data_IF_317286181019
#
_entry.id   IF_317286181019
#
_cell.length_a   1.000
_cell.length_b   1.000
_cell.length_c   1.000
_cell.angle_alpha   90.00
_cell.angle_beta   90.00
_cell.angle_gamma   90.00
#
_symmetry.space_group_name_H-M   'P 1'
#
loop_
_entity.id
_entity.type
_entity.pdbx_description
1 polymer ?
#
# COMPACT_ATOMS: atom_id res chain seq x y z
N UNK A 1 -46.41 15.09 76.22
CA UNK A 1 -45.07 14.36 75.46
C UNK A 1 -45.11 13.50 74.07
N UNK A 2 -44.17 13.03 73.46
CA UNK A 2 -44.32 12.54 72.38
C UNK A 2 -44.32 13.01 71.18
N UNK A 3 -43.19 14.19 70.55
CA UNK A 3 -42.92 14.62 69.42
C UNK A 3 -43.02 13.40 68.10
N UNK A 4 -43.45 13.66 67.40
CA UNK A 4 -43.03 13.02 65.80
C UNK A 4 -42.96 13.90 64.40
N UNK A 5 -41.87 13.99 64.30
CA UNK A 5 -41.44 15.09 63.05
C UNK A 5 -41.85 14.21 61.60
N UNK A 6 -42.61 14.37 60.79
CA UNK A 6 -42.74 14.21 59.64
C UNK A 6 -41.90 14.68 58.64
N UNK A 7 -41.09 13.73 58.22
CA UNK A 7 -40.07 13.98 57.45
C UNK A 7 -40.75 14.13 56.35
N UNK A 8 -40.63 14.93 54.95
CA UNK A 8 -41.19 14.51 53.54
C UNK A 8 -39.81 14.43 52.78
N UNK A 9 -39.48 12.48 52.48
CA UNK A 9 -39.06 12.05 51.73
C UNK A 9 -39.68 12.72 50.18
N UNK A 10 -39.01 13.55 49.38
CA UNK A 10 -39.12 13.82 47.89
C UNK A 10 -38.31 12.91 47.23
N UNK A 11 -39.08 11.26 46.34
CA UNK A 11 -38.49 10.75 45.82
C UNK A 11 -38.59 10.92 44.22
N UNK A 12 -37.37 11.72 43.94
CA UNK A 12 -37.50 12.23 42.73
C UNK A 12 -36.82 10.54 41.75
N UNK A 13 -37.67 10.27 40.87
CA UNK A 13 -37.95 8.98 39.67
C UNK A 13 -36.26 10.01 38.88
N UNK A 14 -35.51 10.10 38.80
CA UNK A 14 -34.59 9.74 37.61
C UNK A 14 -34.71 9.00 37.14
N UNK A 15 -35.33 8.61 36.16
CA UNK A 15 -35.52 7.98 34.83
C UNK A 15 -34.49 8.29 34.02
N UNK A 16 -33.36 7.11 34.51
CA UNK A 16 -32.30 6.86 33.30
C UNK A 16 -32.84 6.24 32.16
N UNK A 17 -32.96 6.44 30.66
CA UNK A 17 -32.93 5.92 29.87
C UNK A 17 -31.99 5.26 29.44
N UNK A 18 -31.37 4.19 29.79
CA UNK A 18 -30.38 3.66 29.36
C UNK A 18 -30.63 3.37 27.80
N UNK A 19 -29.85 3.82 27.20
CA UNK A 19 -29.64 3.84 25.39
C UNK A 19 -29.22 2.35 25.54
N UNK A 20 -29.56 1.40 25.50
CA UNK A 20 -29.20 -0.14 24.62
C UNK A 20 -28.51 0.16 23.76
N UNK A 21 -27.11 0.00 23.29
CA UNK A 21 -25.93 0.00 22.18
C UNK A 21 -26.79 -1.02 21.35
N UNK A 22 -27.67 -0.24 20.49
CA UNK A 22 -28.00 -1.21 18.85
C UNK A 22 -26.91 -2.11 18.70
N UNK A 23 -27.12 -3.41 18.54
CA UNK A 23 -25.52 -3.83 17.50
C UNK A 23 -26.82 -3.81 16.54
N UNK A 24 -25.51 -3.59 15.20
CA UNK A 24 -26.03 -4.13 13.68
C UNK A 24 -25.85 -5.13 13.35
N UNK A 25 -27.36 -6.25 13.37
CA UNK A 25 -27.17 -7.66 12.71
C UNK A 25 -26.86 -7.37 11.17
N UNK A 26 -26.00 -8.20 10.31
CA UNK A 26 -25.60 -7.89 9.12
C UNK A 26 -26.59 -9.34 7.90
N UNK A 27 -27.07 -10.31 9.00
CA UNK A 27 -27.55 -11.08 8.54
C UNK A 27 -29.04 -10.86 7.87
N UNK A 28 -29.31 -11.06 6.77
CA UNK A 28 -30.55 -10.96 6.12
C UNK A 28 -31.76 -11.45 6.71
N UNK A 29 -32.53 -9.95 7.04
CA UNK A 29 -33.33 -10.55 7.94
C UNK A 29 -34.84 -11.82 7.47
N UNK A 30 -34.89 -11.78 6.25
CA UNK A 30 -35.68 -12.74 5.30
C UNK A 30 -35.37 -14.09 5.07
N UNK A 31 -34.40 -14.40 5.79
CA UNK A 31 -33.83 -15.57 5.65
C UNK A 31 -33.60 -16.40 6.50
N UNK A 32 -33.94 -17.59 6.55
CA UNK A 32 -33.20 -18.64 7.69
C UNK A 32 -32.34 -19.56 7.34
N UNK A 33 -32.02 -19.76 6.06
CA UNK A 33 -30.96 -20.60 5.17
C UNK A 33 -29.63 -20.54 6.12
N UNK A 34 -28.75 -21.19 6.04
CA UNK A 34 -27.45 -20.92 6.59
C UNK A 34 -26.89 -20.33 5.44
N UNK A 35 -25.71 -19.70 5.80
CA UNK A 35 -24.70 -19.12 4.62
C UNK A 35 -24.25 -19.70 3.46
N UNK A 36 -23.98 -19.43 2.17
CA UNK A 36 -23.82 -20.08 1.15
C UNK A 36 -21.93 -20.46 1.67
N UNK A 37 -21.55 -21.93 0.92
CA UNK A 37 -20.08 -21.65 1.08
C UNK A 37 -19.52 -21.32 -0.64
N UNK A 38 -18.34 -20.84 -1.16
CA UNK A 38 -17.65 -20.40 -1.87
C UNK A 38 -18.10 -19.31 -2.63
N UNK A 39 -17.70 -17.86 -1.47
CA UNK A 39 -17.96 -16.98 -2.40
C UNK A 39 -17.13 -15.65 -3.43
N UNK A 40 -16.37 -16.76 -4.15
CA UNK A 40 -15.24 -16.09 -4.63
C UNK A 40 -16.19 -15.09 -6.03
N UNK A 41 -17.39 -15.14 -5.72
CA UNK A 41 -18.13 -13.99 -7.27
C UNK A 41 -18.00 -12.39 -6.87
N UNK A 42 -18.01 -12.26 -5.67
CA UNK A 42 -18.28 -10.62 -5.53
C UNK A 42 -17.01 -10.53 -4.12
N UNK A 43 -16.64 -8.70 -4.18
CA UNK A 43 -15.50 -8.13 -3.80
C UNK A 43 -16.31 -6.71 -3.64
N UNK A 44 -15.64 -6.61 -2.51
CA UNK A 44 -15.22 -4.98 -1.64
C UNK A 44 -13.91 -4.22 -2.31
N UNK A 45 -14.11 -3.27 -3.02
CA UNK A 45 -12.66 -2.29 -3.45
C UNK A 45 -12.33 -1.00 -3.16
N UNK A 46 -11.47 -0.25 -2.86
CA UNK A 46 -12.08 1.21 -2.88
C UNK A 46 -11.32 1.74 -4.17
N UNK A 47 -11.87 2.74 -4.91
CA UNK A 47 -11.04 2.64 -6.40
C UNK A 47 -10.08 3.52 -6.10
N UNK A 48 -9.33 3.32 -6.87
CA UNK A 48 -7.30 3.74 -6.92
C UNK A 48 -6.86 2.35 -6.06
N UNK A 49 -7.79 1.29 -5.72
CA UNK A 49 -6.65 0.26 -4.61
C UNK A 49 -5.70 0.65 -2.96
N UNK A 50 -6.53 1.86 -2.83
CA UNK A 50 -5.55 2.35 -1.40
C UNK A 50 -5.48 1.72 0.03
N UNK A 51 -4.33 1.90 0.24
CA UNK A 51 -4.13 0.72 1.26
C UNK A 51 -4.61 1.65 2.26
N UNK A 52 -4.65 3.01 2.77
CA UNK A 52 -4.59 3.79 3.70
C UNK A 52 -5.23 4.92 3.41
N UNK A 53 -6.35 5.23 4.38
CA UNK A 53 -7.25 6.81 4.43
C UNK A 53 -6.62 7.81 4.83
N UNK A 54 -6.90 9.03 3.90
CA UNK A 54 -5.85 10.14 4.85
C UNK A 54 -7.65 10.70 5.58
N UNK A 55 -7.62 11.47 6.37
CA UNK A 55 -8.29 11.81 7.37
C UNK A 55 -9.54 12.73 6.56
N UNK A 56 -10.84 12.98 6.53
CA UNK A 56 -11.28 13.69 6.54
C UNK A 56 -11.71 13.88 4.58
N UNK A 57 -10.74 13.03 4.17
CA UNK A 57 -11.33 12.58 2.47
C UNK A 57 -12.38 11.65 2.29
N UNK A 58 -12.91 12.06 0.80
CA UNK A 58 -13.52 10.75 0.54
C UNK A 58 -13.46 10.25 -0.76
N UNK A 59 -13.62 8.72 -0.94
CA UNK A 59 -13.22 7.86 -1.49
C UNK A 59 -14.97 7.18 -2.00
N UNK A 60 -14.35 6.32 -3.11
CA UNK A 60 -15.42 6.04 -3.54
C UNK A 60 -15.69 4.03 -3.12
N UNK A 61 -16.40 3.72 -2.57
CA UNK A 61 -16.26 2.17 -2.35
C UNK A 61 -17.60 1.20 -3.24
N UNK A 62 -16.54 0.44 -4.40
CA UNK A 62 -17.35 -0.38 -5.01
C UNK A 62 -17.49 -1.59 -4.35
N UNK A 63 -19.06 -1.84 -4.27
CA UNK A 63 -19.49 -3.87 -4.28
C UNK A 63 -19.00 -3.97 -5.85
N UNK A 64 -18.58 -5.36 -6.06
CA UNK A 64 -18.68 -5.48 -7.13
C UNK A 64 -18.82 -6.71 -7.56
N UNK A 65 -19.53 -7.51 -8.62
CA UNK A 65 -19.17 -9.11 -8.88
C UNK A 65 -17.81 -9.47 -9.80
N UNK A 66 -17.30 -10.39 -9.40
CA UNK A 66 -15.97 -10.89 -10.19
C UNK A 66 -16.71 -11.56 -11.63
N UNK A 67 -16.06 -11.01 -12.81
CA UNK A 67 -15.89 -11.60 -13.95
C UNK A 67 -14.86 -12.32 -14.06
N UNK A 68 -15.47 -13.56 -14.46
CA UNK A 68 -14.64 -14.95 -14.79
C UNK A 68 -15.10 -14.77 -16.42
N UNK A 69 -13.72 -15.16 -16.56
CA UNK A 69 -13.33 -15.29 -18.30
C UNK A 69 -14.80 -16.51 -19.29
N UNK A 70 -15.24 -16.83 -18.61
CA UNK A 70 -15.79 -18.04 -19.04
C UNK A 70 -17.82 -18.40 -18.84
N UNK A 71 -18.16 -17.15 -18.07
CA UNK A 71 -19.54 -16.88 -17.24
C UNK A 71 -20.12 -15.78 -17.31
N UNK A 72 -21.65 -15.56 -17.46
CA UNK A 72 -21.73 -15.07 -17.21
C UNK A 72 -22.01 -14.05 -15.95
N UNK A 73 -21.85 -12.50 -16.06
CA UNK A 73 -21.18 -11.65 -14.56
C UNK A 73 -22.81 -12.11 -13.58
N UNK A 74 -22.04 -12.19 -12.49
CA UNK A 74 -23.08 -12.96 -11.31
C UNK A 74 -23.91 -11.71 -11.07
N UNK A 75 -25.40 -11.57 -10.28
CA UNK A 75 -25.47 -10.68 -9.60
C UNK A 75 -26.16 -10.95 -8.41
N UNK A 76 -26.22 -9.37 -8.06
CA UNK A 76 -27.01 -9.88 -6.27
C UNK A 76 -28.42 -8.64 -6.06
N UNK A 77 -29.29 -9.25 -5.82
CA UNK A 77 -31.06 -8.95 -5.56
C UNK A 77 -30.93 -7.46 -4.47
N UNK A 78 -30.43 -8.19 -3.13
CA UNK A 78 -29.85 -7.82 -2.09
C UNK A 78 -28.53 -7.56 -1.11
N UNK A 79 -28.32 -6.01 -0.80
CA UNK A 79 -27.08 -6.85 0.05
C UNK A 79 -26.84 -5.07 1.23
N UNK A 80 -25.99 -5.48 2.33
CA UNK A 80 -25.84 -4.41 3.47
C UNK A 80 -24.79 -4.42 3.33
N UNK A 81 -24.15 -3.75 2.99
CA UNK A 81 -22.78 -2.46 3.22
C UNK A 81 -22.71 -1.81 4.30
N UNK A 82 -21.70 -2.12 5.13
CA UNK A 82 -21.20 -1.40 6.58
C UNK A 82 -19.70 -1.05 6.48
N UNK A 83 -19.88 0.21 7.66
CA UNK A 83 -18.11 0.46 8.20
C UNK A 83 -18.55 -0.14 9.39
N UNK A 84 -17.03 -0.31 9.85
CA UNK A 84 -17.01 -0.63 11.80
C UNK A 84 -15.47 -0.56 11.97
N UNK A 85 -15.26 -0.18 13.43
CA UNK A 85 -14.00 0.20 13.75
C UNK A 85 -13.37 -1.20 14.23
N UNK A 86 -12.26 -1.19 13.98
CA UNK A 86 -11.38 -2.23 14.49
C UNK A 86 -11.60 -2.59 16.02
N UNK A 87 -11.24 -1.35 16.31
CA UNK A 87 -11.45 -1.28 18.35
C UNK A 87 -12.73 -1.37 18.50
N UNK A 88 -13.39 -1.69 19.87
CA UNK A 88 -14.83 -1.99 19.79
C UNK A 88 -15.68 -0.64 20.30
N UNK A 89 -15.03 0.63 20.04
CA UNK A 89 -16.15 1.41 20.15
C UNK A 89 -16.27 2.14 18.89
N UNK A 90 -17.63 2.30 18.80
CA UNK A 90 -18.62 2.40 17.76
C UNK A 90 -18.64 3.74 17.76
N UNK A 91 -18.26 4.69 18.54
CA UNK A 91 -18.61 5.71 18.87
C UNK A 91 -17.99 6.85 20.23
N UNK A 92 -17.32 7.96 20.21
CA UNK A 92 -16.81 8.92 20.30
C UNK A 92 -18.03 9.93 21.07
N UNK A 93 -18.35 9.61 22.47
CA UNK A 93 -18.87 10.27 23.31
C UNK A 93 -18.48 12.25 23.60
N UNK A 94 -17.46 11.95 23.25
CA UNK A 94 -16.70 13.20 23.91
C UNK A 94 -16.86 14.37 22.16
N UNK A 95 -17.20 13.59 21.05
CA UNK A 95 -16.81 14.34 20.27
C UNK A 95 -18.02 14.45 19.39
N UNK A 96 -19.02 13.47 19.53
CA UNK A 96 -20.08 12.92 18.64
C UNK A 96 -20.28 12.83 17.37
N UNK A 97 -19.08 11.98 17.35
CA UNK A 97 -18.13 11.37 15.96
C UNK A 97 -18.19 9.99 15.87
N UNK A 98 -18.50 9.34 14.82
CA UNK A 98 -18.61 8.06 14.28
C UNK A 98 -16.96 8.23 13.48
N UNK A 99 -16.15 7.43 14.78
CA UNK A 99 -14.67 6.82 14.28
C UNK A 99 -14.42 6.05 13.42
N UNK A 100 -15.62 5.65 12.40
CA UNK A 100 -15.77 4.87 11.03
C UNK A 100 -15.92 5.26 9.90
N UNK A 101 -16.23 6.64 10.09
CA UNK A 101 -16.36 7.61 8.82
C UNK A 101 -18.05 7.87 8.62
N UNK A 102 -18.62 8.22 6.87
CA UNK A 102 -19.53 8.60 7.14
C UNK A 102 -19.77 8.05 5.17
N UNK A 103 -20.61 7.29 4.85
CA UNK A 103 -21.35 6.85 4.10
C UNK A 103 -22.05 8.19 3.13
N UNK A 104 -22.38 8.14 1.88
CA UNK A 104 -22.53 9.57 1.34
C UNK A 104 -23.35 8.40 0.04
N UNK A 105 -24.22 8.77 -0.50
CA UNK A 105 -24.98 8.13 -1.58
C UNK A 105 -24.28 9.04 -2.54
N UNK A 106 -24.15 8.31 -4.12
CA UNK A 106 -23.59 8.75 -5.37
C UNK A 106 -24.55 9.65 -6.41
N UNK A 107 -25.85 9.58 -5.79
CA UNK A 107 -27.36 9.39 -6.92
C UNK A 107 -27.36 8.04 -7.30
N UNK A 108 -26.89 7.10 -7.16
CA UNK A 108 -27.83 6.10 -7.43
C UNK A 108 -28.95 5.43 -6.83
N UNK A 109 -30.20 5.71 -7.50
CA UNK A 109 -31.69 5.51 -6.57
C UNK A 109 -31.46 3.70 -6.28
N UNK A 110 -31.42 3.13 -6.57
CA UNK A 110 -30.71 1.82 -5.93
C UNK A 110 -30.82 1.53 -4.67
N UNK A 111 -29.85 2.12 -4.34
CA UNK A 111 -28.69 2.73 -3.06
C UNK A 111 -29.57 3.33 -1.88
N UNK A 112 -29.87 3.18 -0.46
CA UNK A 112 -30.18 3.79 0.13
C UNK A 112 -29.32 3.60 1.77
N UNK A 113 -29.40 4.97 2.32
CA UNK A 113 -28.84 4.56 3.69
C UNK A 113 -29.49 4.07 4.64
N UNK A 114 -29.70 2.91 5.73
CA UNK A 114 -30.29 2.26 6.55
C UNK A 114 -30.84 3.86 7.58
N UNK A 115 -32.14 3.24 7.94
CA UNK A 115 -32.84 4.38 8.70
C UNK A 115 -32.43 2.96 10.13
N UNK A 116 -32.05 1.97 10.32
CA UNK A 116 -32.01 0.77 11.39
C UNK A 116 -30.91 1.17 12.31
N UNK A 117 -29.61 0.79 11.09
CA UNK A 117 -28.47 1.27 11.53
C UNK A 117 -27.51 2.37 11.10
N UNK A 118 -26.65 3.04 11.54
CA UNK A 118 -25.47 3.65 11.21
C UNK A 118 -25.04 3.26 10.34
N UNK A 119 -24.20 3.78 9.50
CA UNK A 119 -22.75 3.96 8.75
C UNK A 119 -23.30 2.39 8.07
N UNK A 120 -24.72 2.12 7.39
CA UNK A 120 -24.71 1.16 6.62
C UNK A 120 -25.44 1.48 5.49
N UNK A 121 -25.29 0.92 4.18
CA UNK A 121 -26.22 1.29 3.29
C UNK A 121 -26.73 0.01 2.60
N UNK A 122 -27.72 0.06 2.01
CA UNK A 122 -28.59 -1.14 1.80
C UNK A 122 -29.59 -0.87 0.48
N UNK A 123 -29.99 -1.78 0.00
CA UNK A 123 -30.93 -1.55 -1.22
C UNK A 123 -32.20 -1.23 -1.15
N UNK A 124 -32.52 -0.18 -2.03
CA UNK A 124 -34.04 0.62 -2.61
C UNK A 124 -34.73 -0.42 -3.15
N UNK A 125 -34.46 -1.03 -3.95
CA UNK A 125 -34.94 -2.25 -4.86
C UNK A 125 -34.13 -3.58 -4.70
N UNK A 126 -35.31 -4.76 -5.01
CA UNK A 126 -34.53 -5.41 -5.61
C UNK A 126 -34.00 -6.43 -7.23
N UNK A 127 -34.38 -5.39 -7.95
CA UNK A 127 -33.39 -5.51 -9.18
C UNK A 127 -32.20 -5.95 -9.26
N UNK A 128 -31.65 -6.89 -9.71
CA UNK A 128 -30.43 -7.53 -10.18
C UNK A 128 -29.55 -6.55 -10.62
N UNK A 129 -28.02 -6.84 -9.69
CA UNK A 129 -27.18 -5.86 -10.08
C UNK A 129 -25.92 -6.19 -10.31
N UNK A 130 -25.07 -6.49 -10.59
CA UNK A 130 -23.78 -6.51 -10.60
C UNK A 130 -22.74 -5.84 -10.16
N UNK A 131 -22.79 -4.79 -10.24
CA UNK A 131 -22.02 -3.71 -8.91
C UNK A 131 -23.08 -2.35 -8.32
N UNK A 132 -22.78 -1.64 -7.28
CA UNK A 132 -23.12 -0.49 -6.15
C UNK A 132 -21.77 0.35 -6.21
N UNK A 133 -22.00 1.22 -6.08
CA UNK A 133 -20.79 2.78 -5.93
C UNK A 133 -21.63 3.65 -4.73
N UNK A 134 -21.08 3.61 -3.65
CA UNK A 134 -21.05 4.94 -2.62
C UNK A 134 -19.79 5.86 -2.25
N UNK A 135 -19.81 6.85 -2.06
CA UNK A 135 -19.10 7.67 -1.08
C UNK A 135 -18.78 7.43 0.47
N UNK A 136 -17.41 7.39 0.76
CA UNK A 136 -17.55 7.49 2.33
C UNK A 136 -16.15 7.84 2.71
N UNK A 137 -17.06 9.11 3.30
CA UNK A 137 -16.05 9.81 4.00
C UNK A 137 -15.20 9.33 5.21
N UNK A 138 -14.00 9.73 5.44
CA UNK A 138 -13.15 8.88 6.23
C UNK A 138 -13.15 9.71 7.21
N UNK A 139 -12.76 9.17 8.74
CA UNK A 139 -12.62 9.90 9.32
C UNK A 139 -12.15 10.80 10.03
N UNK A 140 -11.99 11.60 11.46
CA UNK A 140 -11.26 12.23 11.65
C UNK A 140 -9.96 11.49 12.17
N UNK A 141 -9.04 12.60 11.91
CA UNK A 141 -6.95 11.90 12.81
C UNK A 141 -7.34 11.05 13.82
N UNK A 142 -6.82 9.88 13.99
CA UNK A 142 -6.35 9.21 15.80
C UNK A 142 -7.69 8.20 15.54
N UNK A 143 -8.47 7.25 14.86
CA UNK A 143 -9.59 7.20 14.79
C UNK A 143 -8.97 5.48 14.55
N UNK A 144 -7.69 5.44 14.09
CA UNK A 144 -7.15 3.89 13.82
C UNK A 144 -8.06 2.91 12.49
N UNK A 145 -8.07 1.67 12.35
CA UNK A 145 -8.69 1.12 11.30
C UNK A 145 -9.79 1.09 11.53
N UNK A 146 -10.57 0.79 9.75
CA UNK A 146 -11.78 0.22 9.67
C UNK A 146 -12.01 -0.45 8.45
N UNK A 147 -12.82 -1.43 9.09
CA UNK A 147 -13.23 -2.44 8.39
C UNK A 147 -14.63 -2.64 7.62
N UNK A 148 -14.95 -2.31 6.20
CA UNK A 148 -15.88 -2.51 5.77
C UNK A 148 -16.15 -4.08 4.92
N UNK A 149 -17.43 -3.75 5.42
CA UNK A 149 -18.02 -5.53 5.70
C UNK A 149 -19.26 -5.34 4.81
N UNK A 150 -19.71 -6.24 3.78
CA UNK A 150 -20.59 -6.88 3.12
C UNK A 150 -21.13 -7.69 3.08
N UNK A 151 -22.68 -8.12 3.53
CA UNK A 151 -23.65 -9.52 3.49
C UNK A 151 -24.28 -9.45 1.61
N UNK A 152 -23.77 -10.04 0.45
CA UNK A 152 -24.76 -9.85 -0.54
C UNK A 152 -25.77 -10.90 -0.89
N UNK A 153 -26.99 -10.92 -0.90
CA UNK A 153 -28.10 -12.07 -1.73
C UNK A 153 -27.95 -12.16 -2.88
N UNK A 154 -27.60 -13.04 -3.16
CA UNK A 154 -27.62 -13.12 -5.17
C UNK A 154 -28.95 -13.49 -5.65
N UNK A 155 -29.63 -14.71 -5.33
CA UNK A 155 -31.03 -15.15 -5.41
C UNK A 155 -31.72 -16.02 -4.13
N UNK A 156 -32.76 -15.79 -4.11
CA UNK A 156 -33.49 -16.86 -2.79
C UNK A 156 -32.85 -16.67 -1.94
N UNK A 157 -32.18 -18.11 -1.51
CA UNK A 157 -31.80 -19.29 -0.46
C UNK A 157 -30.03 -18.32 -0.86
N UNK A 158 -29.35 -18.15 -1.54
CA UNK A 158 -28.48 -17.93 -2.03
C UNK A 158 -27.09 -16.97 -1.75
N UNK A 159 -26.68 -16.62 -0.19
CA UNK A 159 -26.27 -15.15 0.41
C UNK A 159 -24.79 -16.12 0.70
N UNK A 160 -23.84 -14.67 1.07
CA UNK A 160 -22.71 -14.28 1.51
C UNK A 160 -22.33 -13.53 2.16
N UNK A 161 -21.65 -13.52 3.05
CA UNK A 161 -21.12 -12.79 4.67
C UNK A 161 -20.12 -12.95 5.07
N UNK A 162 -19.14 -11.89 5.48
CA UNK A 162 -17.32 -11.81 6.15
C UNK A 162 -16.76 -13.00 5.67
N UNK A 163 -17.00 -13.21 4.13
CA UNK A 163 -15.67 -13.68 3.40
C UNK A 163 -14.58 -12.36 3.26
N UNK A 164 -13.57 -13.35 2.72
CA UNK A 164 -12.13 -12.40 3.00
C UNK A 164 -12.31 -11.10 1.70
N UNK A 165 -12.96 -11.89 0.68
CA UNK A 165 -13.01 -10.27 -0.56
C UNK A 165 -14.51 -9.49 -0.49
N UNK A 166 -15.36 -9.95 1.02
CA UNK A 166 -16.29 -9.08 1.40
C UNK A 166 -15.96 -8.27 2.58
N UNK A 167 -14.64 -8.35 2.90
CA UNK A 167 -13.99 -7.91 4.32
C UNK A 167 -12.57 -6.74 3.09
N UNK A 168 -13.19 -5.58 3.15
CA UNK A 168 -11.93 -4.47 3.37
C UNK A 168 -11.43 -3.59 4.60
N UNK A 169 -10.10 -4.07 4.83
CA UNK A 169 -9.79 -3.48 5.60
C UNK A 169 -8.91 -2.18 4.99
N UNK A 170 -8.99 -1.27 5.84
CA UNK A 170 -8.27 0.13 5.97
C UNK A 170 -8.17 0.63 7.26
N UNK A 171 -6.70 1.35 7.39
CA UNK A 171 -5.98 2.05 8.66
C UNK A 171 -6.11 3.84 7.77
N UNK A 172 -6.40 4.12 9.11
CA UNK A 172 -5.58 5.68 8.77
C UNK A 172 -3.87 5.78 8.28
N UNK A 173 -3.72 7.09 7.42
CA UNK A 173 -2.60 7.00 6.57
C UNK A 173 -1.89 7.24 7.81
N UNK A 174 -0.36 6.84 8.65
CA UNK A 174 -0.04 7.35 9.47
C UNK A 174 0.99 8.46 8.75
N UNK A 175 1.68 9.28 8.81
CA UNK A 175 2.48 10.37 8.43
C UNK A 175 3.88 9.32 8.03
N UNK A 176 3.56 8.18 8.66
CA UNK A 176 4.74 7.37 7.73
C UNK A 176 4.60 6.27 6.45
N UNK A 177 3.33 6.41 6.00
CA UNK A 177 3.10 5.99 4.79
C UNK A 177 3.46 6.96 3.19
N UNK A 178 3.53 8.37 4.24
CA UNK A 178 3.94 9.10 2.84
C UNK A 178 5.69 9.06 2.38
N UNK A 179 6.46 8.02 3.17
CA UNK A 179 7.86 7.69 1.84
C UNK A 179 7.43 6.89 1.28
N UNK A 180 6.81 5.66 1.38
CA UNK A 180 6.73 4.66 0.39
C UNK A 180 6.37 4.67 -0.70
N UNK A 181 5.38 5.48 -0.77
CA UNK A 181 3.92 6.01 -1.68
C UNK A 181 3.59 6.82 -2.36
N UNK A 182 4.55 8.03 -2.64
CA UNK A 182 3.71 9.21 -3.26
C UNK A 182 3.38 8.74 -4.68
N UNK A 183 2.31 9.30 -4.82
CA UNK A 183 1.45 9.28 -5.92
C UNK A 183 2.05 9.15 -7.48
N UNK A 184 2.04 7.73 -7.93
CA UNK A 184 2.62 7.65 -8.99
C UNK A 184 2.44 8.59 -9.84
N UNK A 185 3.11 9.50 -10.70
CA UNK A 185 2.65 10.55 -11.87
C UNK A 185 2.38 10.10 -13.04
N UNK A 186 1.82 9.07 -13.52
CA UNK A 186 1.65 7.96 -14.70
C UNK A 186 2.35 9.16 -16.11
N UNK A 187 2.08 10.39 -16.06
CA UNK A 187 3.24 11.40 -16.72
C UNK A 187 3.72 12.37 -16.44
N UNK A 188 5.21 11.84 -16.25
CA UNK A 188 6.11 13.05 -15.83
C UNK A 188 6.22 14.36 -17.02
N UNK A 189 5.80 15.55 -16.61
CA UNK A 189 6.31 16.55 -17.76
C UNK A 189 7.01 17.45 -17.26
N UNK A 190 7.73 16.72 -16.49
CA UNK A 190 9.30 17.96 -16.52
C UNK A 190 10.13 17.61 -17.77
N UNK A 191 10.96 18.59 -18.35
CA UNK A 191 11.70 18.66 -19.20
C UNK A 191 12.90 18.39 -18.67
N UNK A 192 13.74 19.02 -17.80
CA UNK A 192 15.08 19.12 -17.61
C UNK A 192 15.42 17.65 -16.82
N UNK A 193 16.71 17.14 -16.90
CA UNK A 193 17.54 16.15 -16.43
C UNK A 193 18.11 16.04 -15.20
N UNK A 194 17.18 15.80 -14.17
CA UNK A 194 17.85 16.08 -12.89
C UNK A 194 19.27 15.26 -12.17
N UNK A 195 20.11 15.41 -11.65
CA UNK A 195 21.21 15.10 -10.93
C UNK A 195 20.52 14.97 -9.07
N UNK A 196 20.30 13.57 -9.04
CA UNK A 196 20.24 13.80 -7.18
C UNK A 196 21.73 13.15 -6.71
N UNK A 197 21.64 13.13 -5.40
CA UNK A 197 22.66 12.29 -4.35
C UNK A 197 21.73 12.07 -3.56
N UNK A 198 21.94 10.55 -3.32
CA UNK A 198 21.36 9.54 -2.53
C UNK A 198 22.36 8.92 -1.35
N UNK A 199 21.80 9.69 0.13
CA UNK A 199 22.40 9.12 1.01
C UNK A 199 21.77 8.15 1.66
N UNK A 200 22.36 6.96 1.98
CA UNK A 200 21.83 6.26 2.96
C UNK A 200 22.73 5.81 4.47
N UNK A 201 21.71 6.08 5.15
CA UNK A 201 22.20 6.29 6.65
C UNK A 201 21.73 4.94 7.54
N UNK A 202 22.80 4.49 8.25
CA UNK A 202 22.19 3.08 9.31
C UNK A 202 21.95 3.45 10.47
N UNK A 203 20.80 3.00 10.59
CA UNK A 203 20.16 3.31 12.22
C UNK A 203 19.84 2.18 12.99
N UNK A 204 20.65 0.98 12.62
CA UNK A 204 20.54 -0.12 13.44
C UNK A 204 21.51 -0.39 14.48
N UNK A 205 21.16 -0.31 15.58
CA UNK A 205 21.99 -0.23 16.43
C UNK A 205 21.73 -1.14 17.86
N UNK A 206 22.06 -1.13 18.93
CA UNK A 206 21.55 -2.05 20.19
C UNK A 206 20.54 -1.39 21.32
N UNK A 207 20.56 0.11 20.83
CA UNK A 207 19.66 0.97 21.30
C UNK A 207 18.63 1.81 20.85
N UNK A 208 18.77 1.31 19.40
CA UNK A 208 17.22 1.33 18.62
C UNK A 208 16.64 0.31 18.79
N UNK A 209 17.11 -0.85 18.42
CA UNK A 209 16.64 -2.39 18.41
C UNK A 209 17.21 -3.56 19.56
N UNK A 210 16.99 -3.59 20.55
CA UNK A 210 17.75 -4.04 21.43
C UNK A 210 17.57 -5.62 21.82
N UNK A 211 16.31 -5.85 21.11
CA UNK A 211 15.99 -7.42 21.18
C UNK A 211 16.52 -8.15 20.03
N UNK A 212 17.67 -8.73 20.37
CA UNK A 212 17.84 -9.98 19.86
C UNK A 212 19.21 -9.26 19.06
N UNK A 213 19.49 -7.85 19.31
CA UNK A 213 20.76 -7.53 18.42
C UNK A 213 21.65 -8.54 18.23
N UNK A 214 22.45 -8.25 17.58
CA UNK A 214 23.53 -9.79 17.18
C UNK A 214 24.96 -9.51 18.03
N UNK A 215 25.24 -10.60 18.74
CA UNK A 215 26.15 -10.69 19.93
C UNK A 215 27.36 -10.77 19.11
N UNK A 216 27.46 -10.99 17.56
CA UNK A 216 28.62 -10.52 16.77
C UNK A 216 28.51 -9.45 15.96
N UNK A 217 28.80 -8.31 16.69
CA UNK A 217 29.22 -6.94 15.82
C UNK A 217 30.12 -6.95 14.82
N UNK A 218 30.63 -7.95 14.37
CA UNK A 218 31.86 -7.88 13.05
C UNK A 218 31.01 -8.31 12.13
N UNK A 219 30.16 -8.97 12.12
CA UNK A 219 29.31 -9.71 11.30
C UNK A 219 28.10 -8.47 10.71
N UNK A 220 28.18 -7.73 11.61
CA UNK A 220 26.60 -6.64 11.33
C UNK A 220 27.16 -5.49 10.49
N UNK A 221 26.23 -5.93 9.42
CA UNK A 221 26.38 -4.59 8.07
C UNK A 221 24.87 -4.50 7.42
N UNK A 222 24.66 -3.46 6.84
CA UNK A 222 24.17 -3.48 5.00
C UNK A 222 24.86 -4.12 4.15
N UNK A 223 24.76 -4.30 3.49
CA UNK A 223 25.46 -4.90 1.92
C UNK A 223 25.34 -3.71 1.24
N UNK A 224 26.10 -3.72 0.30
CA UNK A 224 26.00 -2.54 -1.12
C UNK A 224 24.40 -2.16 -1.39
N UNK A 225 24.59 -0.89 -1.20
CA UNK A 225 23.03 -0.61 -1.31
C UNK A 225 23.01 -0.27 -3.30
N UNK A 226 21.84 -1.28 -3.61
CA UNK A 226 21.86 -1.35 -5.06
C UNK A 226 20.69 -0.71 -5.49
N UNK A 227 20.50 0.12 -7.21
CA UNK A 227 19.27 -0.16 -7.47
C UNK A 227 19.24 0.69 -8.52
N UNK A 228 18.54 1.22 -8.94
CA UNK A 228 17.98 2.00 -10.68
C UNK A 228 17.00 2.84 -10.56
N UNK A 229 17.44 4.40 -11.15
CA UNK A 229 16.36 5.24 -11.90
C UNK A 229 15.70 4.52 -12.87
N UNK A 230 14.40 4.37 -12.71
CA UNK A 230 13.41 3.26 -13.67
C UNK A 230 12.15 3.99 -14.05
N UNK A 231 11.80 3.75 -15.28
CA UNK A 231 10.60 3.60 -15.91
C UNK A 231 9.54 3.44 -14.90
N UNK A 232 7.83 3.69 -15.17
CA UNK A 232 7.18 2.69 -14.26
C UNK A 232 6.60 1.74 -14.40
N UNK A 233 7.15 0.96 -15.49
CA UNK A 233 7.14 -0.20 -16.06
C UNK A 233 7.79 -1.54 -15.68
N UNK A 234 8.65 -0.95 -14.75
CA UNK A 234 10.07 -2.00 -14.50
C UNK A 234 10.35 -1.47 -12.63
N UNK A 235 9.86 -2.97 -12.12
CA UNK A 235 10.68 -2.72 -11.06
C UNK A 235 11.10 -4.29 -10.48
N UNK A 236 12.32 -4.21 -10.12
CA UNK A 236 12.85 -5.51 -9.88
C UNK A 236 12.13 -5.94 -8.05
N UNK A 237 12.22 -5.59 -7.42
CA UNK A 237 11.15 -5.90 -6.24
C UNK A 237 9.57 -4.52 -6.32
N UNK A 238 8.68 -5.52 -5.39
CA UNK A 238 7.73 -4.73 -4.91
C UNK A 238 6.84 -5.41 -3.78
N UNK A 239 6.27 -4.92 -3.13
CA UNK A 239 5.53 -5.41 -1.70
C UNK A 239 4.30 -6.24 -2.50
N UNK A 240 3.51 -7.57 -1.78
CA UNK A 240 2.78 -8.54 -2.02
C UNK A 240 3.00 -9.31 -4.11
N UNK A 241 4.82 -8.74 -4.11
CA UNK A 241 4.97 -9.32 -5.27
C UNK A 241 6.53 -10.57 -5.05
N UNK A 242 6.40 -11.88 -5.92
CA UNK A 242 8.00 -12.43 -5.74
C UNK A 242 9.01 -11.56 -5.91
N UNK A 243 9.79 -11.79 -5.27
CA UNK A 243 11.26 -11.02 -5.86
C UNK A 243 11.79 -11.85 -7.12
N UNK A 244 12.74 -10.75 -7.66
CA UNK A 244 13.36 -11.04 -8.85
C UNK A 244 14.94 -11.93 -8.72
N UNK A 245 15.29 -12.85 -9.31
CA UNK A 245 16.49 -13.80 -8.90
C UNK A 245 17.55 -13.10 -8.46
N UNK A 246 17.56 -11.58 -8.90
CA UNK A 246 18.72 -10.53 -8.54
C UNK A 246 18.63 -10.08 -7.15
N UNK A 247 16.96 -9.88 -6.96
CA UNK A 247 16.62 -9.86 -5.50
C UNK A 247 17.09 -10.86 -4.53
N UNK A 248 16.52 -12.06 -5.14
CA UNK A 248 16.70 -13.04 -3.89
C UNK A 248 18.43 -13.33 -3.61
N UNK A 249 19.19 -13.39 -4.17
CA UNK A 249 20.72 -13.50 -4.42
C UNK A 249 21.10 -12.27 -3.59
N UNK A 250 20.87 -10.98 -3.35
CA UNK A 250 20.52 -10.35 -2.69
C UNK A 250 20.07 -10.44 -1.33
N UNK A 251 19.04 -10.65 -1.20
CA UNK A 251 18.38 -11.14 0.38
C UNK A 251 19.08 -12.17 1.05
N UNK A 252 19.57 -13.20 0.24
CA UNK A 252 20.58 -14.15 0.70
C UNK A 252 22.01 -14.09 1.35
N UNK A 253 22.58 -12.86 0.49
CA UNK A 253 23.77 -12.93 0.45
C UNK A 253 24.44 -11.84 0.58
N UNK A 254 23.38 -10.74 0.24
CA UNK A 254 24.20 -9.07 -0.30
C UNK A 254 25.25 -9.54 -1.30
N UNK A 255 25.07 -10.36 -2.23
CA UNK A 255 25.59 -10.15 -3.35
C UNK A 255 25.23 -9.72 -4.80
N UNK A 256 25.17 -8.51 -5.33
CA UNK A 256 24.52 -7.47 -6.05
C UNK A 256 25.14 -7.51 -7.82
N UNK A 257 25.72 -8.33 -8.35
CA UNK A 257 26.30 -8.79 -9.38
C UNK A 257 25.10 -9.37 -10.34
N UNK A 258 24.13 -10.60 -10.02
CA UNK A 258 23.02 -11.08 -10.29
C UNK A 258 22.09 -9.65 -10.78
N UNK A 259 21.72 -9.08 -9.73
CA UNK A 259 20.64 -8.11 -9.79
C UNK A 259 21.53 -6.77 -10.81
N UNK A 260 23.11 -6.19 -10.91
CA UNK A 260 23.53 -5.64 -11.73
C UNK A 260 23.35 -6.35 -13.44
N UNK A 261 23.33 -7.20 -13.63
CA UNK A 261 23.48 -7.65 -14.50
C UNK A 261 21.89 -7.58 -15.56
N UNK A 262 21.19 -8.20 -14.16
CA UNK A 262 19.55 -7.87 -14.37
C UNK A 262 19.49 -6.39 -14.77
N UNK A 263 20.02 -5.79 -14.20
CA UNK A 263 19.82 -4.01 -14.70
C UNK A 263 20.11 -3.67 -15.85
N UNK A 264 21.40 -4.25 -16.17
CA UNK A 264 21.91 -4.22 -17.62
C UNK A 264 21.26 -4.91 -18.87
N UNK A 265 20.37 -5.90 -18.43
CA UNK A 265 19.30 -6.39 -19.12
C UNK A 265 18.39 -5.62 -19.67
N UNK A 266 18.20 -4.67 -18.91
CA UNK A 266 16.80 -3.78 -19.23
C UNK A 266 17.39 -2.53 -19.06
N UNK A 267 18.26 -2.05 -19.90
CA UNK A 267 18.80 -1.15 -20.54
C UNK A 267 18.18 0.07 -20.80
N UNK A 268 16.78 -0.30 -21.75
CA UNK A 268 15.71 0.17 -22.49
C UNK A 268 14.77 1.05 -21.18
N UNK A 269 14.86 0.67 -20.01
CA UNK A 269 14.08 0.81 -18.94
C UNK A 269 14.52 1.73 -17.94
N UNK A 270 16.07 1.89 -17.81
CA UNK A 270 16.90 2.35 -16.55
C UNK A 270 17.76 2.93 -17.21
N UNK A 271 17.64 4.25 -16.82
CA UNK A 271 18.76 5.43 -16.66
C UNK A 271 19.65 5.14 -15.94
N UNK A 272 19.79 5.07 -14.83
CA UNK A 272 21.41 4.68 -13.72
C UNK A 272 21.36 4.48 -13.14
N UNK A 273 22.21 3.13 -12.92
CA UNK A 273 22.33 2.30 -11.92
C UNK A 273 23.10 2.68 -10.91
N UNK A 274 22.52 2.76 -9.92
CA UNK A 274 22.70 3.06 -8.59
C UNK A 274 23.59 2.09 -7.69
N UNK A 275 24.75 2.65 -7.45
CA UNK A 275 25.32 1.66 -6.73
C UNK A 275 26.18 2.37 -5.33
N UNK A 276 26.41 2.19 -3.85
CA UNK A 276 26.70 2.93 -2.92
C UNK A 276 27.44 1.56 -2.10
N UNK A 277 28.86 1.77 -1.13
CA UNK A 277 29.36 1.15 -0.47
C UNK A 277 28.39 0.48 0.68
N UNK A 278 28.35 -0.97 1.37
CA UNK A 278 27.86 -1.28 2.04
C UNK A 278 28.51 -0.35 3.30
N UNK A 279 27.71 -0.35 4.91
CA UNK A 279 28.32 0.07 5.99
C UNK A 279 28.57 -1.36 6.94
N UNK A 280 29.09 -1.06 7.52
CA UNK A 280 29.49 -2.25 8.59
C UNK A 280 30.09 -1.79 9.79
N UNK A 281 30.08 -2.72 10.47
CA UNK A 281 30.85 -2.45 11.50
C UNK A 281 32.32 -2.04 11.51
N UNK A 282 33.14 -1.30 12.18
CA UNK A 282 32.13 -0.27 13.56
C UNK A 282 31.11 0.42 13.18
N UNK A 283 30.92 0.83 11.71
CA UNK A 283 30.44 2.49 11.28
C UNK A 283 28.96 1.50 10.58
N UNK A 284 28.00 0.44 11.36
CA UNK A 284 26.57 0.44 11.28
C UNK A 284 25.79 1.77 11.04
N UNK A 285 25.69 2.46 11.95
CA UNK A 285 25.08 3.53 12.04
C UNK A 285 25.42 4.93 10.77
N UNK A 286 26.73 4.50 10.18
CA UNK A 286 27.41 5.46 9.34
C UNK A 286 26.36 5.34 8.03
N UNK A 287 27.21 6.67 7.25
CA UNK A 287 26.50 6.89 5.68
C UNK A 287 27.16 7.00 4.77
N UNK A 288 26.81 6.19 3.67
CA UNK A 288 27.12 5.95 2.32
C UNK A 288 26.74 6.90 0.93
N UNK A 289 26.79 7.08 0.22
CA UNK A 289 26.26 8.16 -1.28
C UNK A 289 26.80 7.67 -2.07
N UNK A 290 25.58 7.49 -2.91
CA UNK A 290 25.36 7.31 -4.52
C UNK A 290 25.37 8.87 -5.82
N UNK A 291 25.90 9.05 -6.07
CA UNK A 291 24.79 10.03 -7.75
C UNK A 291 24.40 8.83 -8.86
N UNK A 292 22.86 9.84 -9.02
CA UNK A 292 22.41 9.29 -10.03
C UNK A 292 21.85 10.29 -10.84
N UNK A 293 20.99 10.12 -11.84
CA UNK A 293 20.35 10.98 -12.93
C UNK A 293 18.92 10.63 -13.27
N UNK A 294 18.18 11.00 -13.24
CA UNK A 294 16.38 11.05 -13.86
C UNK A 294 16.21 11.91 -15.04
N UNK A 295 15.21 11.46 -15.83
CA UNK A 295 14.73 12.27 -16.62
C UNK A 295 12.96 11.99 -17.14
N UNK A 296 12.59 12.48 -17.76
CA UNK A 296 11.05 12.58 -18.07
C UNK A 296 10.20 11.26 -17.98
N UNK A 297 11.38 10.37 -18.60
CA UNK A 297 10.70 8.73 -18.72
C UNK A 297 11.02 7.94 -17.54
N UNK A 298 12.67 8.09 -16.86
CA UNK A 298 12.53 7.27 -15.85
C UNK A 298 12.72 8.60 -14.68
N UNK A 299 11.74 8.60 -14.17
CA UNK A 299 11.26 9.30 -13.26
C UNK A 299 11.34 8.87 -11.63
N UNK A 300 11.19 7.39 -11.56
CA UNK A 300 11.42 6.63 -10.48
C UNK A 300 12.31 5.95 -9.80
N UNK A 301 12.57 5.75 -8.83
CA UNK A 301 13.98 4.96 -8.10
C UNK A 301 13.43 3.96 -7.41
N UNK A 302 14.24 2.63 -7.27
CA UNK A 302 14.28 1.71 -6.51
C UNK A 302 15.89 1.43 -6.14
N UNK A 303 15.93 1.21 -4.88
CA UNK A 303 17.05 0.95 -4.16
C UNK A 303 16.92 -0.18 -2.69
N UNK A 304 17.83 -1.74 -2.91
CA UNK A 304 18.17 -2.21 -1.57
C UNK A 304 19.13 -2.08 -0.95
N UNK A 305 19.07 -2.93 0.28
CA UNK A 305 19.87 -2.97 0.79
C UNK A 305 20.16 -4.49 2.00
N UNK A 306 21.07 -5.71 1.84
CA UNK A 306 20.50 -5.95 2.80
C UNK A 306 21.11 -5.66 4.30
N UNK A 307 20.39 -6.61 5.05
CA UNK A 307 20.81 -6.85 6.43
C UNK A 307 21.37 -8.54 6.90
N UNK A 308 22.32 -7.89 7.30
CA UNK A 308 23.57 -9.29 8.04
C UNK A 308 23.85 -9.42 9.18
N UNK A 309 23.54 -9.82 9.89
CA UNK A 309 23.09 -11.47 9.97
C UNK A 309 21.60 -11.47 9.97
N UNK A 310 20.77 -11.66 8.98
CA UNK A 310 19.19 -12.02 9.17
C UNK A 310 19.18 -13.42 7.57
N UNK A 311 17.81 -13.86 8.07
CA UNK A 311 17.65 -14.98 7.09
C UNK A 311 17.15 -14.32 5.57
N UNK A 312 16.17 -13.61 4.90
CA UNK A 312 16.78 -12.78 3.88
C UNK A 312 16.14 -11.56 4.15
N UNK A 313 16.43 -10.71 5.26
CA UNK A 313 15.91 -9.34 5.49
C UNK A 313 16.23 -8.34 4.87
N UNK A 314 15.76 -7.51 4.09
CA UNK A 314 16.52 -6.06 3.45
C UNK A 314 15.79 -4.69 4.00
N UNK A 315 16.41 -3.60 3.78
CA UNK A 315 15.84 -2.49 3.18
C UNK A 315 16.02 -1.38 2.43
N UNK A 316 14.68 -0.88 1.68
CA UNK A 316 15.03 -0.28 0.15
C UNK A 316 13.49 0.38 0.19
N UNK A 317 13.43 0.90 -0.69
CA UNK A 317 12.36 1.64 -1.20
C UNK A 317 12.12 1.32 -3.01
N UNK A 318 10.59 1.06 -3.07
CA UNK A 318 10.05 0.77 -4.91
C UNK A 318 9.58 1.66 -5.27
N UNK A 319 9.95 2.28 -6.36
CA UNK A 319 9.43 3.02 -6.98
C UNK A 319 8.90 4.81 -6.53
N UNK A 320 9.69 5.19 -6.32
CA UNK A 320 9.54 6.16 -5.07
C UNK A 320 9.61 7.38 -6.45
N UNK A 321 8.66 7.97 -6.59
CA UNK A 321 8.42 9.27 -7.59
C UNK A 321 9.55 10.71 -7.15
N UNK A 322 10.08 10.81 -8.14
CA UNK A 322 11.31 12.21 -7.70
C UNK A 322 9.94 13.13 -8.49
N UNK A 323 9.50 13.04 -9.81
CA UNK A 323 8.56 14.06 -10.52
C UNK A 323 7.66 14.66 -9.69
N UNK A 324 7.19 16.11 -9.99
CA UNK A 324 6.13 16.56 -9.31
C UNK A 324 5.17 16.45 -10.57
N UNK A 325 3.94 17.08 -9.88
CA UNK A 325 2.99 17.52 -10.93
C UNK A 325 3.11 18.94 -11.23
N UNK A 326 3.73 19.49 -10.98
CA UNK A 326 3.97 20.98 -11.72
C UNK A 326 5.29 20.98 -12.63
N UNK A 327 5.34 20.08 -13.19
CA UNK A 327 7.10 19.61 -13.94
C UNK A 327 7.88 19.90 -13.82
N UNK A 328 8.29 19.93 -12.57
CA UNK A 328 9.98 20.18 -11.77
C UNK A 328 9.74 18.77 -10.78
N UNK A 329 11.37 18.75 -10.40
CA UNK A 329 12.10 17.52 -9.63
C UNK A 329 11.61 18.07 -8.00
N UNK A 330 11.59 17.10 -7.33
CA UNK A 330 11.90 17.07 -5.78
C UNK A 330 13.03 18.07 -5.58
N UNK A 331 13.18 18.40 -4.32
CA UNK A 331 14.37 19.53 -4.17
C UNK A 331 15.46 18.62 -2.94
N UNK A 332 14.51 17.93 -2.32
CA UNK A 332 14.83 17.04 -1.01
C UNK A 332 13.46 15.95 -0.76
N UNK A 333 14.30 14.75 0.02
CA UNK A 333 13.04 13.99 0.18
C UNK A 333 14.15 13.31 1.60
N UNK A 334 13.57 13.08 2.98
CA UNK A 334 14.03 12.34 4.09
C UNK A 334 13.17 10.59 3.79
N UNK A 335 13.54 9.76 3.59
CA UNK A 335 12.45 8.53 3.96
C UNK A 335 13.05 7.47 5.29
N UNK A 336 12.31 7.00 6.17
CA UNK A 336 12.30 6.20 6.99
C UNK A 336 12.37 5.04 6.25
N UNK A 337 13.31 3.97 6.80
CA UNK A 337 13.28 2.67 6.03
C UNK A 337 13.24 1.42 6.81
N UNK A 338 12.13 0.84 7.19
CA UNK A 338 12.04 -0.53 7.48
C UNK A 338 12.46 -1.69 7.18
N UNK A 339 12.75 -3.11 7.88
CA UNK A 339 13.06 -4.08 6.94
C UNK A 339 11.38 -4.61 6.51
N UNK A 340 12.07 -5.29 5.05
CA UNK A 340 11.38 -6.28 4.68
C UNK A 340 11.96 -7.91 4.55
N UNK A 341 10.78 -8.75 4.49
CA UNK A 341 11.29 -10.08 4.20
C UNK A 341 10.96 -10.55 2.92
N UNK A 342 11.74 -10.79 2.13
CA UNK A 342 11.96 -11.28 0.83
C UNK A 342 11.01 -12.71 0.89
N UNK A 343 10.99 -13.61 1.24
CA UNK A 343 10.13 -14.73 1.25
C UNK A 343 10.34 -15.56 0.73
N UNK A 344 11.90 -15.83 0.51
CA UNK A 344 12.73 -16.97 0.52
C UNK A 344 13.78 -18.04 1.60
N UNK A 345 13.34 -17.26 2.81
CA UNK A 345 13.60 -18.25 4.24
C UNK A 345 12.76 -17.83 4.95
N UNK A 346 12.91 -19.04 5.72
CA UNK A 346 11.92 -18.70 6.70
C UNK A 346 12.38 -19.24 8.15
N UNK A 347 13.53 -18.54 8.14
CA UNK A 347 14.50 -17.96 9.70
C UNK A 347 13.66 -17.07 9.86
N UNK A 348 13.77 -16.66 11.48
CA UNK A 348 13.11 -16.29 12.62
C UNK A 348 13.26 -15.09 12.94
N UNK A 349 14.54 -15.39 13.26
CA UNK A 349 15.90 -14.51 14.43
C UNK A 349 17.10 -14.29 13.02
N UNK A 350 17.46 -13.20 13.67
CA UNK A 350 18.56 -12.26 12.79
C UNK A 350 19.93 -13.60 12.63
N UNK A 351 20.48 -14.53 13.52
CA UNK A 351 20.88 -15.73 13.12
C UNK A 351 20.58 -17.26 13.27
N UNK A 352 19.48 -17.04 12.52
CA UNK A 352 18.45 -18.44 12.11
C UNK A 352 19.42 -19.08 11.01
N UNK A 353 19.62 -20.79 11.39
CA UNK A 353 20.22 -21.28 10.25
C UNK A 353 19.36 -21.11 8.49
N UNK A 354 20.14 -21.29 7.48
CA UNK A 354 19.19 -20.58 6.42
C UNK A 354 18.22 -22.36 6.40
N UNK A 355 17.30 -21.60 6.14
CA UNK A 355 15.80 -22.49 5.99
C UNK A 355 15.05 -21.75 4.81
N UNK A 356 15.08 -22.88 3.64
CA UNK A 356 14.76 -22.53 2.47
C UNK A 356 12.91 -22.42 2.25
N UNK A 357 12.37 -21.47 2.11
CA UNK A 357 10.71 -21.34 1.84
C UNK A 357 10.15 -21.90 1.21
N UNK A 358 9.17 -22.49 1.51
CA UNK A 358 8.47 -23.29 0.38
C UNK A 358 7.15 -23.57 0.75
N UNK A 359 6.19 -22.63 -0.37
CA UNK A 359 6.85 -22.63 -1.69
C UNK A 359 7.45 -21.00 -1.43
N UNK A 360 7.99 -20.69 -1.94
CA UNK A 360 8.36 -19.16 -2.13
C UNK A 360 7.30 -17.84 -1.94
N UNK A 361 7.08 -17.15 -0.86
CA UNK A 361 6.22 -15.94 -0.27
C UNK A 361 6.42 -14.75 -1.19
N UNK A 362 5.41 -13.61 -0.72
CA UNK A 362 5.42 -12.37 -1.83
C UNK A 362 6.39 -11.95 -1.10
N UNK A 363 7.17 -10.36 -0.86
CA UNK A 363 7.88 -9.55 -0.59
C UNK A 363 6.62 -8.85 0.58
N UNK A 364 7.33 -9.24 2.26
CA UNK A 364 6.37 -8.71 3.13
C UNK A 364 6.88 -7.72 3.78
N UNK A 365 6.08 -6.52 4.23
CA UNK A 365 7.06 -6.09 5.02
C UNK A 365 7.14 -6.23 6.64
N UNK A 366 8.01 -6.13 7.35
CA UNK A 366 7.70 -6.73 8.95
C UNK A 366 7.77 -5.21 9.70
N UNK A 367 6.32 -5.75 10.49
CA UNK A 367 5.83 -4.87 11.20
C UNK A 367 5.54 -5.85 12.39
N UNK A 368 5.95 -4.87 13.81
CA UNK A 368 5.71 -6.10 14.75
C UNK A 368 4.08 -6.18 15.19
N UNK A 369 2.88 -5.93 14.47
CA UNK A 369 1.40 -6.65 14.49
C UNK A 369 1.77 -7.49 13.51
N UNK A 370 2.57 -7.97 12.19
CA UNK A 370 2.33 -9.02 11.29
C UNK A 370 3.22 -10.14 11.64
N UNK A 371 4.35 -9.81 12.78
CA UNK A 371 5.21 -11.13 12.98
C UNK A 371 4.70 -11.67 14.22
N UNK A 372 3.08 -12.80 13.72
CA UNK A 372 3.24 -13.86 15.00
C UNK A 372 3.97 -14.59 15.34
N UNK A 373 5.20 -14.25 15.52
CA UNK A 373 6.06 -14.78 16.13
C UNK A 373 6.85 -13.87 17.29
N UNK A 374 6.68 -14.67 18.60
CA UNK A 374 7.07 -13.96 19.76
C UNK A 374 8.59 -13.81 19.51
N UNK A 375 9.43 -14.40 18.49
CA UNK A 375 10.84 -14.47 18.54
C UNK A 375 11.64 -14.03 17.82
N UNK A 376 10.47 -13.14 16.42
CA UNK A 376 11.23 -12.13 15.74
C UNK A 376 11.39 -10.93 16.82
N UNK A 377 12.87 -10.77 16.53
CA UNK A 377 13.63 -9.27 17.26
C UNK A 377 12.72 -8.31 16.95
N UNK A 378 11.79 -8.02 15.88
CA UNK A 378 10.74 -7.08 15.49
C UNK A 378 9.54 -6.98 15.76
N UNK A 379 8.91 -8.38 17.27
CA UNK A 379 7.77 -8.56 17.40
C UNK A 379 8.05 -7.58 19.25
N UNK A 380 7.06 -6.63 19.28
CA UNK A 380 6.55 -6.05 20.45
C UNK A 380 4.69 -6.50 21.03
N UNK A 381 4.95 -7.10 21.72
CA UNK A 381 3.34 -7.24 22.71
C UNK A 381 3.35 -5.69 22.62
N UNK A 382 3.28 -5.17 23.08
CA UNK A 382 2.75 -3.97 23.32
C UNK A 382 2.23 -3.24 22.23
N UNK A 383 2.50 -3.43 21.23
CA UNK A 383 2.02 -2.58 19.84
C UNK A 383 2.70 -1.41 18.89
N UNK A 384 3.91 -1.06 20.30
CA UNK A 384 4.66 0.04 20.11
C UNK A 384 5.10 0.09 18.73
N UNK A 385 5.17 1.46 17.83
CA UNK A 385 5.91 1.27 16.61
C UNK A 385 7.36 1.26 16.53
N UNK A 386 7.44 0.52 15.51
CA UNK A 386 9.23 0.26 15.43
C UNK A 386 9.94 1.44 14.88
N UNK A 387 11.07 1.45 15.35
CA UNK A 387 12.01 2.39 14.74
C UNK A 387 12.26 2.40 13.82
N UNK A 388 12.63 3.20 12.76
CA UNK A 388 13.67 3.29 11.63
C UNK A 388 14.92 2.49 11.96
N UNK A 389 15.12 1.56 11.29
CA UNK A 389 16.59 0.97 10.76
C UNK A 389 17.31 1.82 10.27
N UNK A 390 17.46 2.15 9.14
CA UNK A 390 17.71 3.13 8.61
C UNK A 390 17.04 4.15 7.59
N UNK A 391 17.72 5.15 7.36
CA UNK A 391 17.24 6.09 6.61
C UNK A 391 17.84 6.82 5.28
N UNK A 392 17.09 7.05 4.05
CA UNK A 392 17.28 7.33 2.65
C UNK A 392 17.35 9.16 2.47
N UNK A 393 18.42 9.78 2.18
CA UNK A 393 18.49 10.74 2.28
C UNK A 393 18.24 11.44 0.54
N UNK A 394 17.91 11.99 -0.23
CA UNK A 394 17.67 12.15 -1.44
C UNK A 394 17.38 13.56 -1.52
N UNK A 395 18.77 14.45 -2.25
CA UNK A 395 19.25 15.67 -2.47
C UNK A 395 19.54 16.32 -4.00
N UNK A 396 18.50 16.60 -4.60
CA UNK A 396 18.80 17.27 -6.30
C UNK A 396 20.21 18.29 -5.80
N UNK A 397 21.09 17.76 -6.77
CA UNK A 397 22.12 18.45 -7.08
C UNK A 397 22.03 19.62 -7.76
N UNK A 398 21.69 19.27 -9.22
CA UNK A 398 21.54 19.99 -10.19
C UNK A 398 20.56 19.75 -11.15
N UNK A 399 20.34 20.35 -12.28
CA UNK A 399 19.12 20.26 -13.34
C UNK A 399 20.28 20.43 -14.60
N UNK A 400 20.08 19.57 -15.04
CA UNK A 400 20.62 19.62 -16.80
C UNK A 400 19.78 20.39 -17.71
N UNK A 401 19.43 21.55 -18.53
CA UNK A 401 18.76 22.16 -19.45
C UNK A 401 18.75 21.11 -20.23
N UNK A 402 17.58 21.16 -20.88
CA UNK A 402 17.23 20.57 -22.15
C UNK A 402 16.12 21.50 -23.07
N UNK A 403 16.55 21.10 -24.39
CA UNK A 403 15.86 21.95 -25.42
C UNK A 403 14.15 21.09 -25.44
N UNK A 404 13.34 21.54 -24.47
CA UNK A 404 11.96 20.59 -24.88
C UNK A 404 11.47 22.26 -26.02
N UNK A 405 11.34 21.53 -27.05
CA UNK A 405 10.71 21.67 -28.30
C UNK A 405 9.42 20.55 -28.24
N UNK A 406 8.34 21.05 -28.62
CA UNK A 406 7.16 20.71 -28.36
C UNK A 406 7.05 19.36 -29.47
N UNK A 407 7.56 18.61 -29.98
CA UNK A 407 6.91 18.04 -31.08
C UNK A 407 5.68 17.63 -31.02
N UNK A 408 5.23 18.75 -31.84
CA UNK A 408 3.77 18.68 -32.66
C UNK A 408 3.85 17.62 -33.17
N UNK A 409 2.20 16.88 -33.05
CA UNK A 409 2.40 15.75 -33.39
C UNK A 409 2.28 16.01 -34.57
N UNK A 410 2.96 15.05 -35.79
CA UNK A 410 2.91 15.01 -36.84
C UNK A 410 2.07 14.48 -37.28
N UNK A 411 0.83 15.12 -37.81
CA UNK A 411 -0.48 15.21 -38.37
C UNK A 411 -0.15 14.40 -39.90
N UNK A 412 -0.09 13.23 -40.38
CA UNK A 412 0.31 12.31 -41.05
C UNK A 412 -1.33 12.62 -42.34
N UNK A 413 -1.39 13.41 -42.68
CA UNK A 413 -2.65 13.61 -43.62
C UNK A 413 -1.83 14.43 -44.47
N UNK A 414 -1.93 13.78 -46.03
CA UNK A 414 -1.85 14.50 -47.28
C UNK A 414 -0.15 14.80 -47.58
N UNK A 415 0.14 13.78 -48.61
CA UNK A 415 1.21 13.97 -49.64
C UNK A 415 1.57 13.07 -50.69
N UNK A 416 0.40 12.23 -51.19
CA UNK A 416 0.60 11.72 -52.23
C UNK A 416 0.53 12.23 -53.27
N UNK A 417 1.13 12.94 -53.89
CA UNK A 417 1.46 12.87 -55.48
C UNK A 417 2.51 13.79 -55.49
N UNK A 418 3.88 12.99 -55.53
CA UNK A 418 5.20 13.59 -56.45
C UNK A 418 5.83 12.51 -56.11
N UNK A 419 5.99 11.08 -56.40
CA UNK A 419 7.37 10.08 -57.19
C UNK A 419 6.53 10.23 -58.78
N UNK A 420 7.42 10.60 -59.37
CA UNK A 420 7.55 10.39 -60.60
C UNK A 420 9.66 10.81 -61.24
N UNK A 421 9.78 9.84 -61.75
CA UNK A 421 11.32 9.86 -62.63
C UNK A 421 12.41 10.50 -61.89
N UNK A 422 13.17 9.23 -61.06
CA UNK A 422 14.24 9.23 -62.25
C UNK A 422 15.25 7.77 -61.32
N UNK A 423 15.22 6.50 -62.20
CA UNK A 423 16.10 5.28 -61.88
C UNK A 423 15.68 4.41 -63.07
N UNK A 424 16.48 4.62 -64.26
CA UNK A 424 16.95 3.94 -65.17
C UNK A 424 18.15 3.31 -65.11
N UNK A 425 18.12 2.20 -65.25
CA UNK A 425 19.16 0.84 -65.38
C UNK A 425 20.80 1.49 -65.57
N UNK A 426 21.54 0.65 -64.39
CA UNK A 426 23.18 0.77 -64.91
C UNK A 426 23.18 -1.34 -65.34
N UNK A 427 23.63 -1.51 -66.61
CA UNK A 427 24.18 -2.64 -66.85
C UNK A 427 25.25 -2.97 -66.55
N UNK A 428 25.27 -4.35 -66.28
CA UNK A 428 26.66 -5.15 -66.50
C UNK A 428 27.68 -4.86 -67.23
N UNK A 429 28.76 -5.68 -67.06
CA UNK A 429 29.86 -6.16 -67.75
C UNK A 429 31.36 -4.77 -67.61
N UNK A 430 32.04 -5.15 -66.85
CA UNK A 430 33.22 -5.92 -67.70
C UNK A 430 33.94 -7.32 -66.90
#
# INVERSE_FOLDING_TARGET
MIIRSIFFVGFVLYFSISSAIKICDRKPTTLTVPKSTNPHTYRIFIKGNVEFYTPGTTYTVILQAIKTVQTATPSFTSFILMVEAEERQNYDDENNDFITGKFQLTGDVRTKISEVCPNTVTQTSLIPKSEIQVFWTAPSSGSGCVIFRATVVEYRDIWYMDDDQLNKRICEESNESNDDNANVVYECCACHEAKFELTFEGLWSRHTHPKDYPDDNWQTRFSDVIGASHTIDYRFWEQDQVASDGMNSIALSGTTSTLESELKSKSDKIRTIIKARGISYPNVTGKTFAVFRVDKDHHLISVVSFMYPSPDWFVGISGLELCLPNCNWITNKTINLYPWDAGIDSGVTYNSTDMPQVPIMNIERLWPSNTNDVHSPFYDQSGAQMKPIAKLHLMRQRLYEKSCIDEEPKTESSGLLFRFLFYFTFELTH
#
